data_IF_296163620775
#
_entry.id   IF_296163620775
#
_cell.length_a   1.000
_cell.length_b   1.000
_cell.length_c   1.000
_cell.angle_alpha   90.00
_cell.angle_beta   90.00
_cell.angle_gamma   90.00
#
_symmetry.space_group_name_H-M   'P 1'
#
loop_
_entity.id
_entity.type
_entity.pdbx_description
1 polymer ?
#
# COMPACT_ATOMS: atom_id res chain seq x y z
N UNK A 1 -5.75 12.41 -3.34
CA UNK A 1 -4.87 11.47 -4.07
C UNK A 1 -5.02 11.42 -5.23
N UNK A 2 -3.53 11.47 -5.95
CA UNK A 2 -3.47 11.61 -7.40
C UNK A 2 -3.27 10.18 -8.03
N UNK A 3 -3.53 10.45 -9.03
CA UNK A 3 -3.92 9.06 -9.92
C UNK A 3 -2.34 8.09 -9.97
N UNK A 4 -1.36 8.52 -9.87
CA UNK A 4 0.00 8.13 -9.65
C UNK A 4 0.13 7.51 -8.16
N UNK A 5 -0.28 8.22 -7.52
CA UNK A 5 -0.39 7.31 -5.69
C UNK A 5 -1.08 6.32 -5.85
N UNK A 6 -2.68 6.21 -6.33
CA UNK A 6 -3.77 5.21 -6.29
C UNK A 6 -2.80 3.82 -7.37
N UNK A 7 -2.09 4.34 -8.63
CA UNK A 7 -1.50 3.23 -9.28
C UNK A 7 -0.25 2.27 -8.09
N UNK A 8 0.63 3.14 -7.19
CA UNK A 8 1.29 2.65 -6.88
C UNK A 8 0.71 2.03 -5.74
N UNK A 9 -0.35 2.27 -4.91
CA UNK A 9 -0.84 1.99 -3.53
C UNK A 9 -1.26 0.43 -4.25
N UNK A 10 -2.24 0.10 -4.82
CA UNK A 10 -2.55 -1.14 -5.64
C UNK A 10 -1.43 -1.98 -6.37
N UNK A 11 -0.52 -1.39 -6.91
CA UNK A 11 0.64 -2.63 -7.30
C UNK A 11 1.39 -3.08 -6.04
N UNK A 12 1.63 -2.01 -5.18
CA UNK A 12 2.08 -2.64 -3.91
C UNK A 12 1.15 -3.50 -2.89
N UNK A 13 -0.01 -3.22 -2.88
CA UNK A 13 -0.90 -4.36 -2.34
C UNK A 13 -0.71 -5.52 -2.99
N UNK A 14 -0.92 -5.85 -4.29
CA UNK A 14 -0.81 -6.80 -4.83
C UNK A 14 0.55 -7.48 -5.03
N UNK A 15 1.63 -6.65 -5.33
CA UNK A 15 2.63 -7.81 -4.81
C UNK A 15 2.77 -7.97 -3.48
N UNK A 16 2.41 -7.19 -2.29
CA UNK A 16 3.02 -7.68 -0.83
C UNK A 16 1.77 -9.09 -1.01
N UNK A 17 0.49 -8.81 -1.19
CA UNK A 17 -0.47 -10.08 -1.40
C UNK A 17 0.22 -11.69 -1.94
N UNK A 18 0.91 -11.39 -3.06
CA UNK A 18 1.08 -12.04 -3.74
C UNK A 18 2.84 -12.67 -3.23
N UNK A 19 3.12 -11.79 -1.99
CA UNK A 19 4.58 -12.61 -1.34
C UNK A 19 5.83 -11.99 -2.29
N UNK A 20 5.35 -11.24 -3.05
CA UNK A 20 6.69 -11.01 -4.11
C UNK A 20 7.44 -9.52 -3.35
N UNK A 21 6.93 -9.28 -2.08
CA UNK A 21 7.50 -7.80 -1.39
C UNK A 21 8.50 -8.16 -0.17
N UNK A 22 8.51 -8.07 0.66
CA UNK A 22 9.34 -8.10 2.23
C UNK A 22 8.76 -6.68 2.41
N UNK A 23 8.64 -6.68 3.43
CA UNK A 23 7.67 -5.58 4.49
C UNK A 23 8.89 -4.46 4.60
N UNK A 24 9.98 -3.90 4.56
CA UNK A 24 10.71 -3.14 4.25
C UNK A 24 10.08 -2.65 2.80
N UNK A 25 10.37 -3.09 1.48
CA UNK A 25 9.63 -2.75 0.51
C UNK A 25 8.60 -2.11 0.15
N UNK A 26 7.77 -2.35 0.80
CA UNK A 26 6.08 -2.50 0.99
C UNK A 26 6.62 -0.89 1.39
N UNK A 27 7.01 -0.53 2.82
CA UNK A 27 7.28 0.26 3.64
C UNK A 27 7.80 1.75 2.82
N UNK A 28 9.23 1.22 1.98
CA UNK A 28 9.78 2.13 0.93
C UNK A 28 8.72 3.21 -0.28
N UNK A 29 7.83 1.86 -0.79
CA UNK A 29 6.57 2.48 -1.64
C UNK A 29 5.92 3.50 -1.12
N UNK A 30 5.26 2.91 -0.29
CA UNK A 30 3.94 3.27 0.68
C UNK A 30 4.53 4.82 1.27
N UNK A 31 5.93 4.85 2.07
CA UNK A 31 6.26 6.49 2.30
C UNK A 31 6.46 7.44 1.17
N UNK A 32 7.07 6.75 0.20
CA UNK A 32 7.46 7.46 -0.97
C UNK A 32 6.54 8.21 -2.15
N UNK A 33 5.25 7.65 -1.82
CA UNK A 33 4.10 8.58 -2.15
C UNK A 33 3.15 9.28 -1.31
N UNK A 34 3.83 9.56 -0.02
CA UNK A 34 2.98 10.30 1.05
C UNK A 34 2.50 9.42 2.01
N UNK A 35 2.67 8.18 1.99
CA UNK A 35 1.65 7.30 2.72
C UNK A 35 2.52 7.49 4.30
N UNK A 36 1.54 8.03 5.46
CA UNK A 36 1.83 8.03 6.90
C UNK A 36 1.81 6.98 7.94
N UNK A 37 0.35 6.47 7.08
CA UNK A 37 0.21 5.14 7.86
C UNK A 37 -0.69 4.50 7.10
N UNK A 38 -1.73 3.28 7.41
CA UNK A 38 -2.62 2.86 6.95
C UNK A 38 -3.12 1.51 7.56
N UNK A 39 -4.67 1.50 7.50
CA UNK A 39 -4.86 0.40 8.77
C UNK A 39 -5.82 -0.72 7.23
N UNK A 40 -5.34 -1.80 7.67
CA UNK A 40 -5.91 -3.66 6.69
C UNK A 40 -6.80 -3.94 7.25
N UNK A 41 -8.29 -4.16 7.15
CA UNK A 41 -9.11 -4.60 7.51
C UNK A 41 -9.16 -5.41 6.60
N UNK A 42 -8.70 -7.16 7.46
CA UNK A 42 -9.23 -8.25 6.72
C UNK A 42 -10.43 -9.08 7.05
N UNK A 43 -11.36 -8.30 7.31
CA UNK A 43 -12.50 -9.00 7.40
C UNK A 43 -13.34 -8.16 6.55
N UNK A 44 -13.01 -7.10 6.00
CA UNK A 44 -14.11 -6.34 4.97
C UNK A 44 -12.99 -6.80 3.43
N UNK A 45 -12.05 -6.79 3.59
CA UNK A 45 -10.68 -7.23 2.25
C UNK A 45 -10.45 -5.54 2.10
N UNK A 46 -10.40 -4.80 2.80
CA UNK A 46 -10.37 -2.90 2.46
C UNK A 46 -9.05 -2.60 3.01
N UNK A 47 -8.45 -2.41 2.43
CA UNK A 47 -6.85 -1.07 3.22
C UNK A 47 -7.36 0.28 2.97
N UNK A 48 -7.48 1.02 3.91
CA UNK A 48 -7.36 2.84 4.12
C UNK A 48 -6.00 3.27 4.32
N UNK A 49 -5.57 3.70 3.11
CA UNK A 49 -4.55 4.70 2.99
C UNK A 49 -4.91 6.31 3.92
N UNK A 50 -3.67 6.96 4.91
CA UNK A 50 -3.64 8.25 5.27
C UNK A 50 -2.50 8.66 4.45
N UNK A 51 -2.51 10.05 4.42
CA UNK A 51 -1.72 10.85 3.51
C UNK A 51 -1.38 12.28 4.74
#
# INVERSE_FOLDING_TARGET
MSALTKEVLEKCAHESHAGLLTFPQVLTRLVGVGVESYFADYRDQSTTYYL
#
